data_IF_116001547932
#
_entry.id   IF_116001547932
#
_cell.length_a   1.000
_cell.length_b   1.000
_cell.length_c   1.000
_cell.angle_alpha   90.00
_cell.angle_beta   90.00
_cell.angle_gamma   90.00
#
_symmetry.space_group_name_H-M   'P 1'
#
loop_
_entity.id
_entity.type
_entity.pdbx_description
1 polymer ?
#
# COMPACT_ATOMS: atom_id res chain seq x y z
N UNK A 1 5.47 9.08 -13.74
CA UNK A 1 4.21 9.88 -13.03
C UNK A 1 2.72 8.20 -12.45
N UNK A 2 2.84 7.82 -13.74
CA UNK A 2 1.41 7.00 -12.68
C UNK A 2 1.83 6.52 -11.84
N UNK A 3 2.95 5.92 -11.53
CA UNK A 3 3.92 5.46 -10.36
C UNK A 3 3.72 6.04 -8.88
N UNK A 4 4.50 7.14 -9.51
CA UNK A 4 4.40 8.61 -7.99
C UNK A 4 2.76 8.65 -7.69
N UNK A 5 1.59 8.93 -8.80
CA UNK A 5 0.43 8.73 -8.50
C UNK A 5 -0.05 7.25 -7.57
N UNK A 6 0.28 6.29 -7.60
CA UNK A 6 -0.18 4.87 -7.10
C UNK A 6 0.57 5.16 -5.78
N UNK A 7 1.82 5.18 -5.45
CA UNK A 7 2.05 5.18 -4.63
C UNK A 7 1.95 6.24 -3.31
N UNK A 8 1.66 7.49 -3.64
CA UNK A 8 1.05 8.78 -3.23
C UNK A 8 -0.37 8.48 -2.21
N UNK A 9 -1.17 8.23 -3.62
CA UNK A 9 -2.79 7.78 -3.51
C UNK A 9 -3.11 6.70 -2.59
N UNK A 10 -1.99 5.27 -3.10
CA UNK A 10 -2.06 4.28 -2.12
C UNK A 10 -1.20 4.02 -1.41
N UNK A 11 -0.59 4.77 -0.57
CA UNK A 11 -0.46 4.78 0.78
C UNK A 11 -0.85 5.65 1.91
N UNK A 12 -1.48 6.39 1.09
CA UNK A 12 -2.14 8.13 1.90
C UNK A 12 -3.58 6.77 2.09
N UNK A 13 -4.19 6.38 1.51
CA UNK A 13 -5.54 5.59 1.30
C UNK A 13 -5.07 4.48 2.58
N UNK A 14 -3.89 3.76 2.64
CA UNK A 14 -3.53 2.51 3.80
C UNK A 14 -3.56 3.32 4.83
N UNK A 15 -2.50 4.57 4.95
CA UNK A 15 -2.44 4.81 6.30
C UNK A 15 -4.02 5.61 6.81
N UNK A 16 -4.84 6.16 5.95
CA UNK A 16 -6.38 6.16 6.29
C UNK A 16 -7.32 5.34 6.90
N UNK A 17 -6.92 3.83 6.68
CA UNK A 17 -7.80 2.91 6.84
C UNK A 17 -8.57 3.09 5.58
N UNK A 18 -8.78 3.55 4.04
CA UNK A 18 -9.62 3.22 3.19
C UNK A 18 -9.58 2.16 2.85
N UNK A 19 -10.49 1.57 2.24
CA UNK A 19 -10.29 0.09 1.05
C UNK A 19 -9.28 -0.62 1.39
N UNK A 20 -8.68 -0.85 2.53
CA UNK A 20 -7.43 -1.59 3.06
C UNK A 20 -6.80 -2.49 2.51
N UNK A 21 -7.73 -3.47 2.26
CA UNK A 21 -7.64 -4.79 1.68
C UNK A 21 -7.41 -4.53 0.45
N UNK A 22 -8.18 -4.31 -0.58
CA UNK A 22 -7.82 -4.03 -1.97
C UNK A 22 -6.84 -3.09 -2.12
N UNK A 23 -6.66 -2.00 -1.52
CA UNK A 23 -5.28 -0.97 -1.52
C UNK A 23 -4.37 -1.57 -1.36
N UNK A 24 -4.31 -2.27 -0.57
CA UNK A 24 -2.65 -3.16 -0.02
C UNK A 24 -2.88 -3.93 -1.06
N UNK A 25 -3.56 -4.47 -1.92
CA UNK A 25 -3.34 -6.19 -2.84
C UNK A 25 -3.04 -5.13 -4.17
N UNK A 26 -3.53 -4.06 -4.44
CA UNK A 26 -3.21 -3.17 -5.92
C UNK A 26 -2.14 -2.57 -5.88
N UNK A 27 -1.33 -2.14 -4.43
CA UNK A 27 -0.09 -1.81 -3.98
C UNK A 27 0.60 -2.95 -4.47
N UNK A 28 0.76 -4.09 -3.82
CA UNK A 28 2.00 -5.03 -4.31
C UNK A 28 2.65 -5.51 -5.81
N UNK A 29 1.62 -4.98 -6.77
CA UNK A 29 2.42 -5.18 -8.02
C UNK A 29 3.36 -3.96 -8.22
N UNK A 30 3.46 -2.40 -8.44
CA UNK A 30 4.03 -1.36 -8.09
C UNK A 30 5.03 -1.30 -7.07
N UNK A 31 5.15 -1.91 -5.94
CA UNK A 31 6.02 -2.24 -5.10
C UNK A 31 7.14 -3.31 -5.92
N UNK A 32 6.50 -4.40 -6.17
CA UNK A 32 7.29 -5.35 -6.71
C UNK A 32 8.08 -4.76 -7.98
N UNK A 33 6.90 -3.99 -8.82
CA UNK A 33 7.98 -3.50 -9.82
C UNK A 33 8.84 -2.52 -9.83
N UNK A 34 8.92 -1.44 -8.41
CA UNK A 34 9.88 -0.83 -7.68
C UNK A 34 11.08 -1.76 -7.01
N UNK A 35 10.79 -2.89 -6.29
CA UNK A 35 11.91 -3.86 -6.23
C UNK A 35 12.94 -3.92 -7.51
N UNK A 36 11.93 -4.47 -8.34
CA UNK A 36 12.81 -4.85 -9.56
C UNK A 36 13.60 -3.94 -10.41
N UNK A 37 13.80 -2.72 -10.68
CA UNK A 37 14.14 -1.77 -11.02
C UNK A 37 15.41 -1.44 -10.35
N UNK A 38 15.27 -1.63 -9.01
CA UNK A 38 16.22 -1.38 -7.74
C UNK A 38 17.37 -2.43 -7.70
N UNK A 39 17.13 -3.39 -7.85
CA UNK A 39 18.05 -4.92 -7.67
C UNK A 39 19.90 -4.72 -7.89
N UNK A 40 19.92 -3.84 -9.23
CA UNK A 40 21.26 -3.55 -9.92
C UNK A 40 21.82 -2.57 -8.29
N UNK A 41 21.29 -2.20 -8.06
CA UNK A 41 21.32 -1.08 -6.74
C UNK A 41 22.18 -1.89 -5.22
N UNK A 42 21.85 -2.97 -5.00
CA UNK A 42 21.88 -3.80 -4.24
C UNK A 42 21.05 -3.83 -3.59
N UNK A 43 20.93 -4.21 -2.10
CA UNK A 43 20.46 -4.99 -0.97
C UNK A 43 19.93 -3.00 -0.04
N UNK A 44 20.85 -2.61 0.46
CA UNK A 44 20.46 -1.32 1.40
C UNK A 44 19.80 0.01 0.45
N UNK A 45 18.80 0.43 0.94
CA UNK A 45 18.09 1.58 0.88
C UNK A 45 19.08 2.72 0.40
N UNK A 46 19.99 2.76 1.68
CA UNK A 46 20.97 3.83 1.80
C UNK A 46 22.30 3.93 0.35
N UNK A 47 22.28 2.52 -0.47
CA UNK A 47 23.12 2.57 -1.77
C UNK A 47 22.71 4.08 -2.45
N UNK A 48 23.56 4.40 -3.80
CA UNK A 48 23.69 5.44 -4.55
C UNK A 48 22.57 4.96 -5.45
N UNK A 49 21.25 6.03 -5.57
CA UNK A 49 19.98 5.40 -6.51
C UNK A 49 19.33 4.73 -5.65
N UNK A 50 19.54 4.15 -4.45
CA UNK A 50 18.36 3.25 -3.44
C UNK A 50 18.59 1.85 -3.79
N UNK A 51 18.91 1.55 -2.82
CA UNK A 51 18.75 -0.44 -3.35
C UNK A 51 17.26 -0.79 -2.53
N UNK A 52 17.11 -2.12 -3.11
CA UNK A 52 15.88 -2.42 -3.10
C UNK A 52 15.19 -3.15 -1.84
N UNK A 53 15.84 -2.91 -1.12
CA UNK A 53 14.87 -3.36 0.75
C UNK A 53 13.96 -2.89 1.12
N UNK A 54 13.65 -1.49 0.86
CA UNK A 54 12.21 -0.51 1.04
C UNK A 54 11.49 -1.00 0.74
N UNK A 55 11.58 -1.19 -0.93
CA UNK A 55 9.94 -1.83 -1.35
C UNK A 55 10.10 -3.33 -1.46
N UNK A 56 10.94 -4.13 -1.12
CA UNK A 56 10.55 -5.10 -0.66
C UNK A 56 10.18 -5.87 1.02
N UNK A 57 10.25 -4.82 2.03
CA UNK A 57 9.93 -4.61 3.07
C UNK A 57 8.32 -4.22 2.97
N UNK A 58 8.05 -2.92 1.90
CA UNK A 58 6.39 -2.45 2.25
C UNK A 58 5.82 -3.76 1.05
N UNK A 59 6.35 -4.55 -0.19
CA UNK A 59 5.72 -5.93 -0.33
C UNK A 59 4.95 -6.36 0.76
N UNK A 60 6.16 -6.89 2.01
CA UNK A 60 5.45 -7.68 3.20
C UNK A 60 4.64 -7.25 3.85
N UNK A 61 4.43 -5.50 4.68
CA UNK A 61 3.48 -5.25 5.02
C UNK A 61 2.33 -4.86 4.33
N UNK A 62 2.44 -4.87 3.02
CA UNK A 62 0.90 -4.98 1.77
C UNK A 62 0.54 -5.94 1.90
N UNK A 63 1.05 -7.12 2.24
CA UNK A 63 0.63 -8.63 2.22
C UNK A 63 0.27 -8.86 3.63
N UNK A 64 0.58 -8.51 4.44
CA UNK A 64 -0.34 -8.60 5.69
C UNK A 64 -1.17 -7.67 5.85
N UNK A 65 -1.23 -6.83 5.61
CA UNK A 65 -2.70 -6.14 5.42
C UNK A 65 -3.65 -6.62 4.29
N UNK A 66 -3.40 -7.10 3.53
CA UNK A 66 -4.48 -7.85 2.83
C UNK A 66 -4.99 -9.12 3.27
N UNK A 67 -4.20 -9.46 4.72
CA UNK A 67 -4.80 -10.72 5.26
C UNK A 67 -5.48 -10.05 6.50
N UNK A 68 -4.83 -8.86 7.50
CA UNK A 68 -5.22 -8.39 8.64
C UNK A 68 -6.41 -6.99 8.22
N UNK A 69 -6.40 -6.25 6.68
CA UNK A 69 -7.63 -5.63 6.79
C UNK A 69 -7.44 -4.64 7.77
N UNK A 70 -8.73 -3.32 7.67
CA UNK A 70 -8.33 -2.71 8.25
C UNK A 70 -8.06 -2.35 9.91
N UNK A 71 -7.49 -1.33 10.51
CA UNK A 71 -7.20 -1.17 11.88
C UNK A 71 -8.55 -0.38 12.60
N UNK A 72 -8.38 -0.73 13.48
CA UNK A 72 -9.65 0.30 14.66
C UNK A 72 -9.57 1.99 14.26
N UNK A 73 -8.73 2.33 13.75
CA UNK A 73 -8.73 3.85 13.75
C UNK A 73 -8.88 4.42 12.16
N UNK A 74 -9.48 2.83 11.20
CA UNK A 74 -9.67 3.32 10.26
C UNK A 74 -10.67 4.35 9.59
N UNK A 75 -10.66 5.86 9.00
CA UNK A 75 -11.43 6.60 8.97
C UNK A 75 -13.18 5.88 8.37
N UNK A 76 -12.78 4.67 7.15
CA UNK A 76 -13.69 3.92 6.79
C UNK A 76 -14.71 3.75 8.00
N UNK A 77 -14.37 3.54 9.10
CA UNK A 77 -14.91 2.65 10.29
C UNK A 77 -16.04 4.28 10.54
N UNK A 78 -15.61 5.62 10.13
CA UNK A 78 -16.70 6.11 10.98
C UNK A 78 -18.33 5.93 10.19
N UNK A 79 -18.95 6.26 11.09
CA UNK A 79 -20.39 6.41 10.88
C UNK A 79 -20.87 7.18 9.77
N UNK A 80 -20.64 8.21 9.77
CA UNK A 80 -20.81 9.25 8.34
C UNK A 80 -20.11 8.74 7.19
N UNK A 81 -18.73 8.58 7.17
CA UNK A 81 -18.28 7.34 5.83
C UNK A 81 -19.05 6.03 5.62
N UNK A 82 -19.28 5.20 5.92
CA UNK A 82 -19.48 3.56 6.07
C UNK A 82 -21.00 4.43 5.80
N UNK A 83 -22.12 5.27 5.71
CA UNK A 83 -23.32 5.65 5.25
C UNK A 83 -23.10 5.17 3.97
N UNK A 84 -22.08 5.99 3.48
CA UNK A 84 -22.21 6.95 1.75
C UNK A 84 -21.31 5.60 1.08
N UNK A 85 -21.11 4.79 1.45
CA UNK A 85 -20.38 3.57 1.08
C UNK A 85 -21.37 2.61 0.62
N UNK A 86 -21.39 2.29 -0.93
CA UNK A 86 -22.26 0.64 -1.02
C UNK A 86 -21.86 -0.63 -0.65
N UNK A 87 -22.83 -1.23 -0.28
CA UNK A 87 -22.70 -2.44 0.60
C UNK A 87 -21.19 -3.17 -0.12
N UNK A 88 -21.48 -3.47 -1.58
CA UNK A 88 -20.74 -4.12 -2.31
C UNK A 88 -19.07 -4.22 -2.17
N UNK A 89 -18.91 -3.18 -1.43
CA UNK A 89 -17.38 -2.09 -1.34
C UNK A 89 -17.22 -2.40 0.56
N UNK A 90 -18.00 -2.90 0.98
CA UNK A 90 -17.71 -2.84 2.44
C UNK A 90 -17.07 -4.60 2.74
N UNK A 91 -15.50 -3.90 2.81
CA UNK A 91 -14.91 -5.42 3.47
C UNK A 91 -15.25 -5.78 4.67
#
# INVERSE_FOLDING_TARGET
YLTIFAEVAGGTALILGLYTRFVALLTIPVLLGAAWVHVSNGWLFSNPGGGWEFPALLVALSAALVFQGPGMLALRRLPILDRLIPAALKD
#
